data_IF_640918156209
#
_entry.id   IF_640918156209
#
_cell.length_a   1.000
_cell.length_b   1.000
_cell.length_c   1.000
_cell.angle_alpha   90.00
_cell.angle_beta   90.00
_cell.angle_gamma   90.00
#
_symmetry.space_group_name_H-M   'P 1'
#
loop_
_entity.id
_entity.type
_entity.pdbx_description
1 polymer ?
#
# COMPACT_ATOMS: atom_id res chain seq x y z
N UNK A 1 6.92 -22.51 -31.12
CA UNK A 1 7.35 -22.69 -30.21
C UNK A 1 7.31 -21.57 -29.12
N UNK A 2 6.25 -21.19 -28.58
CA UNK A 2 4.93 -21.71 -27.51
C UNK A 2 6.06 -22.05 -26.46
N UNK A 3 5.68 -21.27 -25.56
CA UNK A 3 4.60 -20.32 -24.51
C UNK A 3 5.41 -19.55 -23.68
N UNK A 4 4.92 -18.48 -23.08
CA UNK A 4 4.75 -17.66 -22.34
C UNK A 4 4.00 -16.68 -21.95
N UNK A 5 2.92 -17.49 -22.17
CA UNK A 5 1.93 -16.25 -21.77
C UNK A 5 0.75 -17.29 -20.55
N UNK A 6 -0.20 -16.81 -19.80
CA UNK A 6 -0.35 -17.02 -18.59
C UNK A 6 0.55 -17.09 -17.27
N UNK A 7 0.23 -16.54 -16.22
CA UNK A 7 -1.52 -16.21 -15.60
C UNK A 7 -1.43 -14.50 -15.05
N UNK A 8 -2.50 -14.02 -15.22
CA UNK A 8 -3.26 -12.58 -14.39
C UNK A 8 -4.12 -13.33 -14.72
N UNK A 9 -4.45 -13.89 -13.51
CA UNK A 9 -5.86 -14.40 -12.90
C UNK A 9 -5.86 -15.31 -11.93
N UNK A 10 -6.21 -15.06 -10.59
CA UNK A 10 -6.41 -15.74 -9.83
C UNK A 10 -6.84 -15.28 -8.42
N UNK A 11 -7.58 -14.64 -7.71
CA UNK A 11 -7.51 -14.17 -6.66
C UNK A 11 -7.73 -15.79 -5.29
N UNK A 12 -6.38 -15.96 -5.19
CA UNK A 12 -6.26 -17.88 -4.35
C UNK A 12 -6.39 -16.74 -3.10
N UNK A 13 -7.34 -17.20 -1.92
CA UNK A 13 -7.68 -16.95 -0.76
C UNK A 13 -6.26 -17.06 0.19
N UNK A 14 -5.35 -16.94 0.77
CA UNK A 14 -4.01 -17.40 1.43
C UNK A 14 -4.70 -17.10 2.94
N UNK A 15 -5.60 -18.32 3.56
CA UNK A 15 -5.73 -18.70 4.98
C UNK A 15 -4.40 -20.20 4.95
N UNK A 16 -3.57 -20.18 4.75
CA UNK A 16 -2.69 -21.06 5.11
C UNK A 16 -1.15 -20.17 5.64
N UNK A 17 -0.49 -20.64 6.78
CA UNK A 17 0.92 -20.79 7.18
C UNK A 17 1.68 -21.44 5.88
N UNK A 18 2.10 -20.47 4.93
CA UNK A 18 3.06 -20.87 3.80
C UNK A 18 4.20 -20.35 3.81
N UNK A 19 5.26 -21.24 3.81
CA UNK A 19 6.81 -20.71 2.90
C UNK A 19 6.69 -19.30 2.60
N UNK A 20 5.81 -18.67 2.20
CA UNK A 20 5.50 -17.61 1.30
C UNK A 20 4.88 -16.51 2.51
N UNK A 21 4.47 -16.36 3.31
CA UNK A 21 4.91 -15.57 4.51
C UNK A 21 6.08 -15.10 5.26
N UNK A 22 6.64 -16.55 5.48
CA UNK A 22 8.19 -16.12 5.81
C UNK A 22 9.27 -15.74 4.93
N UNK A 23 8.95 -16.06 3.79
CA UNK A 23 10.00 -15.56 2.74
C UNK A 23 9.54 -13.79 2.91
N UNK A 24 8.24 -13.21 3.11
CA UNK A 24 7.78 -11.75 2.53
C UNK A 24 8.38 -10.99 4.01
N UNK A 25 8.45 -11.75 5.30
CA UNK A 25 8.61 -11.50 6.38
C UNK A 25 10.23 -11.16 6.61
N UNK A 26 11.23 -12.06 5.91
CA UNK A 26 13.05 -11.73 5.60
C UNK A 26 13.00 -10.98 4.18
N UNK A 27 12.11 -10.14 3.65
CA UNK A 27 12.44 -9.68 2.40
C UNK A 27 11.93 -7.95 3.02
N UNK A 28 11.34 -8.13 4.22
CA UNK A 28 10.86 -6.89 4.98
C UNK A 28 12.04 -6.88 5.85
N UNK A 29 12.27 -7.91 6.85
CA UNK A 29 13.61 -7.55 7.73
C UNK A 29 14.54 -7.01 6.80
N UNK A 30 15.34 -7.63 5.59
CA UNK A 30 16.55 -7.39 4.91
C UNK A 30 15.84 -5.86 4.34
N UNK A 31 14.91 -5.65 3.86
CA UNK A 31 14.76 -4.18 3.21
C UNK A 31 15.43 -3.23 4.63
N UNK A 32 14.77 -3.67 5.85
CA UNK A 32 14.94 -2.86 6.82
C UNK A 32 16.21 -2.54 7.72
N UNK A 33 17.16 -3.41 6.67
CA UNK A 33 18.54 -4.01 7.59
C UNK A 33 19.15 -2.58 6.53
N UNK A 34 18.95 -2.75 5.49
CA UNK A 34 19.94 -2.19 4.22
C UNK A 34 19.30 -0.86 4.23
N UNK A 35 18.04 -0.30 5.26
CA UNK A 35 17.81 0.86 5.25
C UNK A 35 18.92 1.93 5.22
N UNK A 36 18.72 3.09 4.43
CA UNK A 36 19.80 4.38 4.50
C UNK A 36 19.04 5.79 4.18
N UNK A 37 17.71 5.33 4.70
CA UNK A 37 17.28 6.23 4.72
C UNK A 37 16.02 7.38 4.01
N UNK A 38 15.16 8.14 3.58
CA UNK A 38 14.56 8.63 2.11
C UNK A 38 15.16 9.13 0.96
N UNK A 39 15.11 9.04 0.20
CA UNK A 39 15.39 9.76 -1.37
C UNK A 39 15.69 11.58 -0.74
N UNK A 40 16.39 12.08 -0.84
CA UNK A 40 16.53 13.65 -0.40
C UNK A 40 15.14 14.18 -1.13
N UNK A 41 14.50 15.25 -0.08
CA UNK A 41 13.52 15.88 -0.63
C UNK A 41 12.01 14.83 -0.78
N UNK A 42 12.00 13.79 -0.50
CA UNK A 42 11.19 13.37 0.14
C UNK A 42 11.14 12.77 1.40
N UNK A 43 9.41 13.31 1.83
CA UNK A 43 8.99 13.39 3.23
C UNK A 43 8.17 11.68 3.66
N UNK A 44 7.55 11.34 4.75
CA UNK A 44 6.86 9.90 4.97
C UNK A 44 5.81 10.07 4.64
N UNK A 45 5.25 11.63 4.35
CA UNK A 45 4.22 12.20 3.73
C UNK A 45 4.07 11.48 2.56
N UNK A 46 4.68 11.56 1.53
CA UNK A 46 4.59 11.33 -0.06
C UNK A 46 4.88 10.03 0.04
N UNK A 47 5.45 9.48 0.44
CA UNK A 47 5.17 7.72 1.10
C UNK A 47 3.75 7.03 0.93
N UNK A 48 3.01 7.95 2.24
CA UNK A 48 1.97 7.80 2.42
C UNK A 48 0.78 7.80 1.11
N UNK A 49 1.13 9.03 0.95
CA UNK A 49 0.09 9.41 -0.23
C UNK A 49 0.30 8.10 -1.62
N UNK A 50 1.61 7.85 -1.99
CA UNK A 50 1.71 6.92 -2.69
C UNK A 50 1.40 5.90 -2.40
N UNK A 51 0.83 5.12 -1.01
CA UNK A 51 0.22 4.08 -0.71
C UNK A 51 -1.28 4.06 -1.01
N UNK A 52 -2.03 5.32 -0.30
CA UNK A 52 -3.06 5.85 -0.82
C UNK A 52 -3.85 5.69 -2.31
N UNK A 53 -3.05 6.05 -2.94
CA UNK A 53 -3.25 6.07 -4.47
C UNK A 53 -2.66 4.71 -5.20
N UNK A 54 -2.56 3.88 -4.41
CA UNK A 54 -1.91 2.34 -4.79
C UNK A 54 -2.61 1.69 -4.10
N UNK A 55 -3.63 2.17 -3.17
CA UNK A 55 -4.54 1.24 -2.28
C UNK A 55 -4.99 -0.34 -2.65
N UNK A 56 -6.20 -0.12 -3.94
CA UNK A 56 -6.40 -1.12 -4.62
C UNK A 56 -5.13 -2.18 -5.13
N UNK A 57 -4.36 -1.71 -5.74
CA UNK A 57 -3.32 -2.23 -6.64
C UNK A 57 -2.22 -3.24 -5.60
N UNK A 58 -2.28 -2.95 -4.37
CA UNK A 58 -1.30 -3.30 -2.93
C UNK A 58 -2.16 -4.23 -2.02
N UNK A 59 -3.37 -4.49 -2.75
CA UNK A 59 -4.79 -5.13 -1.91
C UNK A 59 -4.78 -4.98 -0.54
N UNK A 60 -4.95 -3.30 -0.19
CA UNK A 60 -4.69 -3.23 0.88
C UNK A 60 -6.34 -2.41 1.04
N UNK A 61 -6.78 -3.17 2.04
CA UNK A 61 -8.12 -2.29 2.61
C UNK A 61 -8.06 -0.83 2.95
N UNK A 62 -8.93 0.15 3.85
CA UNK A 62 -9.00 1.50 4.41
C UNK A 62 -8.73 1.40 5.43
N UNK A 63 -9.10 0.39 6.46
CA UNK A 63 -8.47 0.12 7.61
C UNK A 63 -6.97 -0.29 7.53
N UNK A 64 -6.85 -0.99 7.06
CA UNK A 64 -4.91 -1.20 7.14
C UNK A 64 -4.14 0.08 6.23
N UNK A 65 -4.94 1.05 5.66
CA UNK A 65 -4.29 1.99 5.43
C UNK A 65 -4.47 3.35 5.89
N UNK A 66 -5.45 2.82 6.75
CA UNK A 66 -5.54 4.06 7.84
C UNK A 66 -4.72 3.67 9.13
N UNK A 67 -4.66 2.18 9.50
CA UNK A 67 -3.34 1.98 10.35
C UNK A 67 -2.32 1.95 9.90
N UNK A 68 -1.60 2.38 8.72
CA UNK A 68 -0.32 2.58 8.42
C UNK A 68 -0.18 4.15 8.73
N UNK A 69 -1.05 4.78 8.29
CA UNK A 69 -1.40 6.81 8.54
C UNK A 69 -1.01 7.21 9.54
N UNK A 70 -1.53 6.26 10.73
CA UNK A 70 -1.63 5.82 12.15
C UNK A 70 0.15 6.14 12.42
N UNK A 71 0.23 4.91 12.50
CA UNK A 71 1.69 4.51 11.95
C UNK A 71 2.54 5.51 12.13
N UNK A 72 2.82 5.92 10.53
CA UNK A 72 3.87 7.03 10.19
C UNK A 72 3.54 8.27 10.86
N UNK A 73 2.44 8.79 11.64
CA UNK A 73 2.12 9.77 12.48
C UNK A 73 2.94 9.62 14.30
N UNK A 74 3.28 8.18 14.29
CA UNK A 74 4.23 8.44 15.11
C UNK A 74 5.34 8.11 15.38
N UNK A 75 6.23 8.53 13.84
CA UNK A 75 7.41 9.05 13.23
C UNK A 75 7.81 10.69 13.00
N UNK A 76 9.01 10.38 13.23
CA UNK A 76 9.76 11.99 13.06
C UNK A 76 10.47 12.16 11.89
N UNK A 77 10.75 13.04 10.92
CA UNK A 77 11.02 13.23 10.13
C UNK A 77 13.08 12.93 10.18
N UNK A 78 13.36 12.81 11.00
CA UNK A 78 14.82 12.52 11.23
C UNK A 78 14.74 10.95 11.66
N UNK A 79 13.77 10.15 11.75
CA UNK A 79 13.99 8.48 11.64
C UNK A 79 13.81 7.98 10.29
N UNK A 80 13.46 9.21 9.55
CA UNK A 80 13.77 8.60 8.33
C UNK A 80 14.72 9.54 7.09
N UNK A 81 15.88 9.68 7.64
CA UNK A 81 17.03 9.72 7.35
C UNK A 81 18.21 8.52 7.57
N UNK A 82 19.22 8.61 7.31
CA UNK A 82 20.38 7.94 7.14
C UNK A 82 20.89 7.82 8.80
N UNK A 83 21.13 6.66 9.14
CA UNK A 83 21.85 6.72 9.95
C UNK A 83 20.49 6.13 11.21
N UNK A 84 19.22 6.33 10.82
CA UNK A 84 18.17 5.87 11.59
C UNK A 84 17.23 5.11 11.77
N UNK A 85 16.39 4.90 11.85
CA UNK A 85 15.02 4.35 11.60
C UNK A 85 13.78 4.52 11.96
N UNK A 86 12.81 4.62 11.32
CA UNK A 86 11.11 4.64 11.35
C UNK A 86 10.58 3.52 12.35
N UNK A 87 10.98 3.51 13.68
CA UNK A 87 10.61 2.09 14.39
C UNK A 87 9.48 2.62 15.31
N UNK A 88 8.12 2.34 15.74
CA UNK A 88 7.36 2.49 16.51
C UNK A 88 6.91 1.41 17.53
N UNK A 89 7.13 2.41 18.64
CA UNK A 89 7.68 1.02 20.10
C UNK A 89 6.32 1.60 20.84
N UNK A 90 5.20 2.06 20.38
CA UNK A 90 4.15 1.91 21.03
C UNK A 90 3.27 0.65 21.27
N UNK A 91 2.80 0.28 22.23
CA UNK A 91 2.62 -1.04 22.54
C UNK A 91 0.96 -1.95 21.92
N UNK A 92 0.90 -2.91 21.73
CA UNK A 92 -0.14 -2.92 21.10
C UNK A 92 -1.68 -2.59 21.94
N UNK A 93 -1.67 -2.69 22.94
CA UNK A 93 -2.29 -2.55 24.22
C UNK A 93 -3.01 -1.14 23.73
N UNK A 94 -2.17 -0.05 23.80
CA UNK A 94 -1.92 1.38 23.97
C UNK A 94 -2.45 1.60 22.41
N UNK A 95 -1.75 1.24 20.81
CA UNK A 95 -2.40 1.29 19.66
C UNK A 95 -3.35 0.65 19.74
N UNK A 96 -4.40 -0.23 20.71
CA UNK A 96 -5.89 -0.93 20.62
C UNK A 96 -6.54 0.37 21.19
N UNK A 97 -6.01 0.85 22.32
CA UNK A 97 -6.75 1.70 23.29
C UNK A 97 -7.07 3.50 22.21
N UNK A 98 -5.67 3.60 21.87
CA UNK A 98 -5.85 4.59 20.87
C UNK A 98 -6.23 5.03 19.50
N UNK A 99 -6.67 3.64 19.02
CA UNK A 99 -7.88 3.40 17.88
C UNK A 99 -9.20 2.69 17.86
N UNK A 100 -9.64 2.42 19.42
CA UNK A 100 -10.57 1.92 19.67
C UNK A 100 -11.06 0.92 18.85
N UNK A 101 -9.72 -0.51 19.12
CA UNK A 101 -9.89 -1.21 18.30
C UNK A 101 -9.76 -2.37 19.39
N UNK A 102 -9.81 -3.86 19.08
CA UNK A 102 -9.13 -4.72 20.05
C UNK A 102 -7.40 -5.24 19.46
N UNK A 103 -6.80 -5.61 20.40
CA UNK A 103 -5.14 -6.11 20.46
C UNK A 103 -5.04 -7.23 19.25
N UNK A 104 -6.09 -7.76 19.02
CA UNK A 104 -6.04 -8.99 18.19
C UNK A 104 -6.01 -8.42 16.63
N UNK A 105 -7.21 -7.67 16.78
CA UNK A 105 -7.21 -6.79 15.55
C UNK A 105 -5.67 -6.04 14.63
N UNK A 106 -5.64 -5.13 15.71
CA UNK A 106 -3.55 -4.55 15.83
C UNK A 106 -2.95 -5.46 15.14
N UNK A 107 -3.08 -6.39 15.64
CA UNK A 107 -1.92 -7.53 15.11
C UNK A 107 -2.40 -8.30 13.86
N UNK A 108 -3.40 -8.33 13.60
CA UNK A 108 -3.86 -8.97 12.11
C UNK A 108 -3.64 -7.61 11.48
N UNK A 109 -4.23 -6.56 11.35
CA UNK A 109 -3.67 -5.82 10.64
C UNK A 109 -1.90 -5.55 10.16
N UNK A 110 -1.49 -5.55 11.41
CA UNK A 110 0.21 -5.60 10.90
C UNK A 110 0.43 -6.63 10.49
N UNK A 111 0.37 -7.61 10.84
CA UNK A 111 0.74 -8.74 9.93
C UNK A 111 -0.15 -8.92 8.53
N UNK A 112 -1.15 -8.32 8.34
CA UNK A 112 -1.51 -8.10 6.85
C UNK A 112 -0.52 -6.81 5.78
N UNK A 113 -0.20 -5.98 6.65
CA UNK A 113 0.66 -4.96 6.24
C UNK A 113 2.20 -5.52 6.37
N UNK A 114 2.52 -6.31 6.85
CA UNK A 114 3.82 -7.09 6.61
C UNK A 114 3.86 -8.24 5.36
N UNK A 115 2.47 -8.96 5.54
CA UNK A 115 2.74 -9.56 4.26
C UNK A 115 2.59 -9.11 2.79
N UNK A 116 2.13 -7.34 2.65
CA UNK A 116 2.10 -6.69 1.87
C UNK A 116 3.65 -6.11 1.67
N UNK A 117 4.55 -6.15 2.05
CA UNK A 117 5.93 -5.87 2.67
C UNK A 117 6.53 -4.78 3.09
N UNK A 118 5.09 -3.99 3.59
CA UNK A 118 4.98 -2.69 3.96
C UNK A 118 6.02 -2.39 5.62
N UNK A 119 6.17 -3.11 6.07
CA UNK A 119 6.56 -3.05 7.71
C UNK A 119 6.89 -4.47 7.98
N UNK A 120 8.16 -4.79 8.68
CA UNK A 120 8.38 -5.63 9.94
C UNK A 120 8.16 -5.59 11.22
N UNK A 121 9.14 -6.14 12.18
CA UNK A 121 8.88 -6.20 13.89
C UNK A 121 10.76 -6.22 13.93
N UNK A 122 11.03 -4.94 14.97
CA UNK A 122 12.75 -5.10 15.58
C UNK A 122 12.38 -5.52 17.08
N UNK A 123 12.34 -7.12 17.01
CA UNK A 123 12.51 -7.49 18.26
C UNK A 123 13.53 -7.80 19.00
N UNK A 124 13.48 -7.43 20.80
CA UNK A 124 14.41 -8.18 21.08
C UNK A 124 14.43 -9.20 22.12
N UNK A 125 14.35 -10.02 21.30
CA UNK A 125 13.97 -11.61 21.78
C UNK A 125 12.55 -11.38 22.50
N UNK A 126 12.24 -10.89 23.60
CA UNK A 126 10.45 -10.70 23.99
C UNK A 126 9.70 -10.44 23.34
N UNK A 127 9.58 -10.02 22.35
CA UNK A 127 8.51 -9.46 21.70
C UNK A 127 7.73 -8.34 21.84
N UNK A 128 8.08 -7.57 23.53
CA UNK A 128 7.57 -6.35 24.13
C UNK A 128 8.25 -5.20 23.23
N UNK A 129 7.21 -4.40 22.87
CA UNK A 129 7.57 -3.10 22.87
C UNK A 129 7.85 -2.22 23.62
N UNK A 130 9.43 -1.17 23.26
CA UNK A 130 10.10 -0.53 24.51
C UNK A 130 10.50 0.21 23.20
N UNK A 131 11.06 1.39 23.99
CA UNK A 131 12.01 2.16 23.33
C UNK A 131 11.67 3.63 23.83
N UNK A 132 12.80 4.24 24.27
CA UNK A 132 13.35 5.76 24.39
C UNK A 132 14.29 6.54 23.40
N UNK A 133 13.55 7.79 23.14
CA UNK A 133 13.76 8.87 22.48
C UNK A 133 14.64 10.07 23.59
N UNK A 134 16.03 10.97 23.19
CA UNK A 134 16.59 11.98 23.41
C UNK A 134 15.90 12.39 24.06
N UNK A 135 16.14 13.77 24.31
CA UNK A 135 15.90 15.62 24.38
C UNK A 135 15.52 15.82 22.99
N UNK A 136 16.21 15.87 22.40
CA UNK A 136 16.62 16.14 20.90
C UNK A 136 15.36 15.26 20.06
N UNK A 137 14.81 14.28 20.53
CA UNK A 137 14.17 13.86 20.07
C UNK A 137 14.68 12.14 18.67
N UNK A 138 15.67 12.19 19.42
CA UNK A 138 16.26 10.76 18.40
C UNK A 138 16.09 9.89 18.67
N UNK A 139 16.00 8.64 17.78
CA UNK A 139 15.42 7.66 18.64
C UNK A 139 16.92 6.47 18.94
N UNK A 140 17.09 6.51 20.54
CA UNK A 140 18.18 5.94 20.96
C UNK A 140 18.20 4.28 20.91
N UNK A 141 16.91 4.04 21.36
CA UNK A 141 16.70 2.48 21.23
C UNK A 141 15.59 2.02 20.64
N UNK A 142 15.02 1.53 19.69
CA UNK A 142 13.57 1.38 20.00
C UNK A 142 13.30 -0.46 19.07
N UNK A 143 12.68 -1.24 20.22
CA UNK A 143 11.70 -2.31 19.39
C UNK A 143 10.68 -1.89 19.56
N UNK A 144 9.84 -2.73 18.14
CA UNK A 144 8.48 -2.37 17.77
C UNK A 144 8.31 -2.76 16.34
N UNK A 145 7.24 -1.72 15.76
CA UNK A 145 6.91 -2.19 14.42
C UNK A 145 8.19 -0.92 13.71
N UNK A 146 8.92 -1.59 12.64
CA UNK A 146 9.72 -1.10 11.89
C UNK A 146 9.06 -0.70 10.48
N UNK A 147 8.76 0.56 10.53
CA UNK A 147 8.41 0.98 8.69
C UNK A 147 9.75 1.20 7.84
N UNK A 148 10.72 1.21 7.65
CA UNK A 148 11.97 1.16 7.03
C UNK A 148 11.44 0.20 5.48
N UNK A 149 10.66 -1.06 5.54
CA UNK A 149 10.21 -1.70 4.57
C UNK A 149 9.53 -0.80 3.86
N UNK A 150 8.90 0.07 3.86
CA UNK A 150 7.79 1.17 3.19
C UNK A 150 8.84 1.90 2.61
N UNK A 151 9.93 2.74 2.95
CA UNK A 151 10.66 3.63 2.71
C UNK A 151 11.51 2.57 1.21
N UNK A 152 11.98 1.04 1.32
CA UNK A 152 12.57 0.71 0.20
C UNK A 152 11.56 0.47 -0.49
N UNK A 153 10.12 0.48 -0.92
CA UNK A 153 9.61 0.28 -1.86
C UNK A 153 9.11 1.54 -2.81
N UNK A 154 9.51 3.32 -2.88
CA UNK A 154 9.18 3.88 -2.88
C UNK A 154 9.27 4.46 -4.30
N UNK A 155 10.86 3.99 -4.83
CA UNK A 155 10.89 3.95 -6.07
C UNK A 155 9.67 3.02 -7.12
N UNK A 156 9.49 1.82 -6.63
CA UNK A 156 8.93 0.77 -6.79
C UNK A 156 7.36 1.69 -7.04
N UNK A 157 7.25 1.94 -6.03
CA UNK A 157 5.60 2.72 -6.04
C UNK A 157 5.45 4.01 -7.21
N UNK A 158 6.80 4.51 -7.19
CA UNK A 158 6.50 6.07 -7.89
C UNK A 158 6.44 5.62 -9.28
N UNK A 159 6.82 4.39 -9.60
CA UNK A 159 6.68 3.60 -11.27
C UNK A 159 5.15 3.29 -11.27
N UNK A 160 4.62 2.52 -10.01
CA UNK A 160 3.44 2.12 -10.25
C UNK A 160 2.40 3.04 -10.51
N UNK A 161 2.10 4.17 -9.84
CA UNK A 161 1.65 5.13 -9.70
C UNK A 161 1.54 5.68 -10.96
N UNK A 162 2.42 6.19 -11.83
CA UNK A 162 2.49 6.33 -13.37
C UNK A 162 1.89 5.64 -13.95
N UNK A 163 2.14 4.26 -13.94
CA UNK A 163 0.99 3.46 -14.35
C UNK A 163 -0.64 3.17 -14.45
N UNK A 164 -0.33 3.33 -13.29
CA UNK A 164 -1.90 3.55 -12.86
C UNK A 164 -2.64 4.52 -13.50
N UNK A 165 -1.99 5.95 -13.45
CA UNK A 165 -2.29 7.07 -13.98
C UNK A 165 -2.59 7.00 -15.33
N UNK A 166 -1.43 6.54 -16.28
CA UNK A 166 -1.41 6.16 -17.58
C UNK A 166 -2.98 5.38 -18.32
N UNK A 167 -3.59 3.97 -17.14
CA UNK A 167 -4.24 3.12 -17.57
C UNK A 167 -5.52 3.90 -17.24
N UNK A 168 -5.74 4.52 -16.16
CA UNK A 168 -6.73 5.26 -16.32
C UNK A 168 -6.97 6.65 -16.93
N UNK A 169 -6.30 7.44 -17.41
CA UNK A 169 -5.96 8.38 -18.88
C UNK A 169 -6.90 7.66 -19.87
N UNK A 170 -5.79 6.40 -20.72
CA UNK A 170 -6.75 5.49 -21.62
C UNK A 170 -7.64 4.89 -21.38
N UNK A 171 -8.47 4.65 -19.97
CA UNK A 171 -9.81 4.24 -20.23
C UNK A 171 -10.79 5.57 -20.31
N UNK A 172 -10.59 6.91 -19.86
CA UNK A 172 -11.14 7.93 -19.69
C UNK A 172 -11.51 8.51 -21.39
N UNK A 173 -10.06 8.54 -22.21
CA UNK A 173 -10.25 8.50 -23.69
C UNK A 173 -10.84 7.97 -24.03
N UNK A 174 -11.10 6.17 -24.23
CA UNK A 174 -11.79 5.74 -24.79
C UNK A 174 -13.39 5.58 -24.43
N UNK A 175 -13.56 5.96 -23.36
CA UNK A 175 -15.08 6.10 -22.37
C UNK A 175 -15.17 7.29 -23.17
N UNK A 176 -14.60 8.37 -23.04
CA UNK A 176 -15.41 9.59 -23.74
C UNK A 176 -15.31 9.74 -25.46
N UNK A 177 -14.63 9.00 -26.04
CA UNK A 177 -15.29 8.27 -27.77
C UNK A 177 -16.20 7.74 -27.28
N UNK A 178 -16.22 6.58 -26.76
CA UNK A 178 -17.54 5.74 -26.59
C UNK A 178 -18.68 6.46 -26.49
N UNK A 179 -19.01 7.36 -25.41
CA UNK A 179 -20.29 8.23 -25.06
C UNK A 179 -20.18 9.68 -26.44
N UNK A 180 -19.73 10.04 -27.04
CA UNK A 180 -19.50 10.75 -28.18
C UNK A 180 -19.95 9.71 -29.15
N UNK A 181 -19.69 8.72 -29.50
CA UNK A 181 -20.04 7.94 -30.57
C UNK A 181 -21.57 7.13 -30.08
N UNK A 182 -22.31 6.99 -28.89
CA UNK A 182 -23.61 6.82 -28.56
C UNK A 182 -24.47 7.78 -28.63
N UNK A 183 -23.63 9.10 -28.40
CA UNK A 183 -24.87 10.20 -29.01
C UNK A 183 -25.10 10.59 -30.12
N UNK A 184 -23.80 10.54 -31.04
CA UNK A 184 -23.91 10.55 -32.61
C UNK A 184 -25.16 9.41 -33.04
N UNK A 185 -25.05 8.49 -32.20
CA UNK A 185 -25.82 7.27 -32.97
C UNK A 185 -27.27 7.14 -32.78
N UNK A 186 -27.91 8.24 -31.27
CA UNK A 186 -28.65 8.26 -30.93
C UNK A 186 -29.65 9.61 -31.89
N UNK A 187 -28.70 10.51 -31.96
CA UNK A 187 -29.39 11.87 -33.04
C UNK A 187 -29.65 10.97 -34.39
N UNK A 188 -28.86 10.41 -35.06
CA UNK A 188 -28.91 9.60 -36.21
C UNK A 188 -29.94 8.77 -36.09
N UNK A 189 -30.60 8.19 -35.18
CA UNK A 189 -31.85 7.20 -35.01
C UNK A 189 -32.86 7.94 -34.80
N UNK A 190 -33.04 9.57 -34.59
CA UNK A 190 -33.73 10.14 -34.01
C UNK A 190 -33.90 11.28 -34.90
N UNK A 191 -33.12 10.92 -36.03
CA UNK A 191 -33.62 11.76 -37.23
C UNK A 191 -34.10 11.05 -38.39
N UNK A 192 -34.11 9.22 -38.33
CA UNK A 192 -34.51 8.30 -39.44
C UNK A 192 -35.03 7.55 -38.53
N UNK A 193 -36.54 8.00 -38.18
CA UNK A 193 -37.36 7.01 -36.81
C UNK A 193 -37.91 6.34 -37.95
N UNK A 194 -38.16 5.78 -39.70
CA UNK A 194 -38.69 4.43 -40.40
C UNK A 194 -37.54 3.79 -40.03
N UNK A 195 -36.31 3.85 -39.90
CA UNK A 195 -35.19 2.58 -39.65
C UNK A 195 -35.38 2.09 -38.30
N UNK A 196 -36.28 2.09 -37.35
CA UNK A 196 -37.00 1.00 -36.42
C UNK A 196 -37.37 -0.03 -36.90
N UNK A 197 -38.19 0.51 -38.26
CA UNK A 197 -39.41 -0.98 -38.71
C UNK A 197 -38.58 -2.19 -39.20
N UNK A 198 -37.29 -1.82 -39.37
CA UNK A 198 -36.90 -2.81 -40.33
C UNK A 198 -36.09 -4.10 -39.56
N UNK A 199 -35.95 -3.98 -38.10
CA UNK A 199 -35.52 -5.15 -37.58
C UNK A 199 -37.11 -6.19 -36.66
N UNK A 200 -38.23 -5.58 -37.05
CA UNK A 200 -39.27 -6.16 -36.61
C UNK A 200 -39.90 -7.19 -37.03
N UNK A 201 -39.75 -7.43 -38.05
CA UNK A 201 -40.45 -8.72 -39.06
C UNK A 201 -39.50 -10.04 -39.41
#
# INVERSE_FOLDING_TARGET
MNSFVHNLDEPKTLIGKSNTSRRLNRAAEHAAKEFSGLPVGVSRWDILSLVKKLQRELGLTSTQTSHLEFLIGYTRDQDWQFGSHPIIYLTVSATAVKRGVSERQVLNIERALNRAGLLCWHDSGNQRRYGYRSDSGDLVSAFGVNLAPLAACYERFCVLVKAVEEKEHAWKQQKMLLLMHKRVLREQIALHPQAKNYWTR
#
